data_IF_608555379678
#
_entry.id   IF_608555379678
#
_cell.length_a   1.000
_cell.length_b   1.000
_cell.length_c   1.000
_cell.angle_alpha   90.00
_cell.angle_beta   90.00
_cell.angle_gamma   90.00
#
_symmetry.space_group_name_H-M   'P 1'
#
loop_
_entity.id
_entity.type
_entity.pdbx_description
1 polymer ?
#
# COMPACT_ATOMS: atom_id res chain seq x y z
N UNK A 1 30.76 14.04 0.20
CA UNK A 1 29.99 15.32 0.83
C UNK A 1 31.01 15.30 2.16
N UNK A 2 31.01 16.79 2.10
CA UNK A 2 32.03 17.50 3.63
C UNK A 2 31.03 17.03 4.90
N UNK A 3 31.39 17.23 6.05
CA UNK A 3 31.06 16.88 7.72
C UNK A 3 29.68 18.11 7.62
N UNK A 4 29.88 19.25 7.44
CA UNK A 4 28.75 19.99 7.17
C UNK A 4 27.27 19.52 6.37
N UNK A 5 27.46 19.06 5.33
CA UNK A 5 26.51 18.75 4.28
C UNK A 5 25.38 18.12 5.25
N UNK A 6 24.20 18.68 5.45
CA UNK A 6 22.66 18.09 5.84
C UNK A 6 22.84 18.32 7.53
N UNK A 7 23.98 19.29 7.78
CA UNK A 7 24.32 19.53 8.96
C UNK A 7 23.60 20.37 9.83
N UNK A 8 22.27 19.91 10.49
CA UNK A 8 21.53 21.43 10.89
C UNK A 8 20.17 21.32 10.51
N UNK A 9 19.75 22.53 10.48
CA UNK A 9 18.27 22.53 9.52
C UNK A 9 18.75 22.74 7.88
N UNK A 10 17.85 21.87 7.43
CA UNK A 10 17.96 21.69 5.78
C UNK A 10 16.36 21.45 5.44
N UNK A 11 16.29 21.83 4.15
CA UNK A 11 14.96 21.43 3.76
C UNK A 11 14.81 22.35 2.41
N UNK A 12 13.61 21.48 1.63
CA UNK A 12 13.41 22.35 -0.06
C UNK A 12 12.02 22.39 -0.40
N UNK A 13 11.59 23.54 -1.25
CA UNK A 13 10.50 23.55 -1.92
C UNK A 13 10.61 23.37 -3.39
N UNK A 14 9.74 22.56 -3.75
CA UNK A 14 9.19 22.61 -5.38
C UNK A 14 7.75 22.76 -5.47
N UNK A 15 7.84 23.57 -6.61
CA UNK A 15 6.29 24.09 -7.47
C UNK A 15 6.28 23.57 -9.07
N UNK A 16 5.47 22.46 -8.91
CA UNK A 16 4.89 22.58 -10.58
C UNK A 16 3.80 22.67 -10.99
N UNK A 17 3.66 24.56 -11.61
CA UNK A 17 3.07 25.50 -11.88
C UNK A 17 2.16 24.92 -13.21
N UNK A 18 3.45 24.33 -14.16
CA UNK A 18 3.04 23.43 -14.79
C UNK A 18 3.29 21.90 -15.66
N UNK A 19 3.05 21.37 -16.52
CA UNK A 19 3.37 19.91 -16.52
C UNK A 19 4.74 19.41 -17.17
N UNK A 20 5.24 20.52 -18.20
CA UNK A 20 6.29 20.51 -18.48
C UNK A 20 7.68 21.12 -17.72
N UNK A 21 7.17 22.46 -16.37
CA UNK A 21 8.01 22.88 -15.91
C UNK A 21 7.97 22.86 -14.28
N UNK A 22 8.93 22.57 -13.79
CA UNK A 22 8.88 22.35 -12.26
C UNK A 22 10.04 23.52 -11.53
N UNK A 23 9.77 24.48 -10.70
CA UNK A 23 11.02 25.30 -10.30
C UNK A 23 11.51 24.37 -8.85
N UNK A 24 12.93 24.54 -8.29
CA UNK A 24 13.23 23.96 -7.03
C UNK A 24 13.47 24.91 -6.23
N UNK A 25 13.50 25.06 -5.12
CA UNK A 25 14.68 25.72 -4.22
C UNK A 25 14.85 24.57 -2.86
N UNK A 26 16.38 24.50 -2.72
CA UNK A 26 16.62 23.83 -1.44
C UNK A 26 17.64 24.62 -0.69
N UNK A 27 17.69 24.34 0.47
CA UNK A 27 18.90 24.73 1.28
C UNK A 27 19.26 23.71 2.24
N UNK A 28 20.49 23.10 1.84
CA UNK A 28 21.47 22.09 2.23
C UNK A 28 22.43 22.06 3.67
N UNK A 29 22.38 23.67 4.31
CA UNK A 29 22.52 23.37 5.98
C UNK A 29 23.84 24.50 5.44
N UNK A 30 23.90 24.35 4.45
CA UNK A 30 25.50 24.98 4.21
C UNK A 30 25.12 26.38 3.40
N UNK A 31 24.24 26.34 2.29
CA UNK A 31 24.01 27.50 1.53
C UNK A 31 22.08 26.91 0.70
N UNK A 32 21.97 27.43 -0.01
CA UNK A 32 20.59 27.56 -0.86
C UNK A 32 21.26 27.47 -2.42
N UNK A 33 20.43 26.49 -2.95
CA UNK A 33 20.11 26.04 -4.07
C UNK A 33 19.03 26.19 -5.02
N UNK A 34 19.08 26.90 -6.12
CA UNK A 34 17.87 27.02 -6.73
C UNK A 34 18.18 26.73 -8.30
N UNK A 35 16.86 25.63 -9.13
CA UNK A 35 16.75 25.48 -10.18
C UNK A 35 15.54 25.02 -10.78
N UNK A 36 15.68 23.90 -12.29
CA UNK A 36 14.66 23.98 -12.89
C UNK A 36 14.76 22.35 -13.58
N UNK A 37 13.76 22.01 -13.48
CA UNK A 37 12.96 20.49 -14.60
C UNK A 37 12.62 21.01 -15.58
N UNK A 38 12.75 20.68 -17.08
CA UNK A 38 11.75 20.99 -17.90
C UNK A 38 11.58 19.34 -18.13
N UNK A 39 10.19 18.94 -18.05
CA UNK A 39 9.87 17.70 -18.94
C UNK A 39 9.23 17.85 -19.90
N UNK A 40 9.65 16.53 -20.64
CA UNK A 40 8.50 16.29 -21.77
C UNK A 40 7.24 15.82 -21.64
N UNK A 41 6.61 16.62 -22.60
CA UNK A 41 4.81 16.18 -23.08
C UNK A 41 4.72 15.02 -22.55
N UNK A 42 3.56 14.55 -22.30
CA UNK A 42 3.19 13.34 -22.10
C UNK A 42 3.04 12.40 -23.30
N UNK A 43 2.90 12.83 -24.05
CA UNK A 43 2.68 12.26 -25.42
C UNK A 43 3.40 12.46 -26.49
N UNK A 44 5.07 12.82 -25.83
CA UNK A 44 6.11 12.77 -26.65
C UNK A 44 6.80 11.60 -26.64
N UNK A 45 6.91 10.67 -25.42
CA UNK A 45 7.38 9.38 -25.32
C UNK A 45 6.18 8.39 -25.40
N UNK A 46 6.61 7.25 -25.96
CA UNK A 46 5.68 5.91 -26.17
C UNK A 46 5.66 5.13 -24.27
N UNK A 47 4.62 4.62 -23.82
CA UNK A 47 4.58 4.05 -22.87
C UNK A 47 4.11 4.34 -21.22
N UNK A 48 3.96 5.73 -21.09
CA UNK A 48 3.89 6.91 -20.30
C UNK A 48 5.08 7.00 -19.90
N UNK A 49 6.37 6.83 -20.26
CA UNK A 49 7.80 7.41 -20.24
C UNK A 49 7.70 8.37 -20.38
N UNK A 50 8.00 8.97 -19.33
CA UNK A 50 9.14 10.83 -19.48
C UNK A 50 10.39 11.17 -19.25
N UNK A 51 10.80 12.12 -19.74
CA UNK A 51 11.72 12.15 -19.76
C UNK A 51 12.36 14.23 -18.87
N UNK A 52 13.64 14.31 -18.60
CA UNK A 52 13.46 15.76 -17.92
C UNK A 52 15.02 16.12 -18.29
N UNK A 53 14.81 17.20 -18.38
CA UNK A 53 16.29 18.39 -18.12
C UNK A 53 16.28 18.97 -17.07
N UNK A 54 17.37 19.13 -16.00
CA UNK A 54 17.13 19.63 -14.40
C UNK A 54 18.37 20.39 -14.99
N UNK A 55 18.07 21.46 -14.82
CA UNK A 55 19.29 22.68 -14.57
C UNK A 55 19.19 23.76 -13.06
N UNK A 56 20.27 23.56 -12.73
CA UNK A 56 20.63 24.31 -11.54
C UNK A 56 21.09 25.47 -11.65
N UNK A 57 20.03 26.87 -11.71
CA UNK A 57 20.54 27.97 -12.43
C UNK A 57 21.02 28.71 -10.85
N UNK A 58 20.78 28.44 -9.46
CA UNK A 58 21.73 29.07 -8.71
C UNK A 58 22.28 28.35 -7.00
N UNK A 59 23.47 28.07 -7.05
CA UNK A 59 23.81 27.96 -5.57
C UNK A 59 24.84 28.59 -4.99
N UNK A 60 24.58 28.73 -3.83
CA UNK A 60 25.61 29.33 -2.50
C UNK A 60 26.34 28.81 -1.38
N UNK A 61 25.96 27.33 -1.53
CA UNK A 61 26.72 26.31 -0.84
C UNK A 61 28.19 26.19 -1.13
N UNK A 62 28.56 26.37 0.32
CA UNK A 62 29.44 26.18 0.49
C UNK A 62 30.39 24.66 1.19
N UNK A 63 29.71 23.62 -0.07
CA UNK A 63 29.90 22.41 0.63
C UNK A 63 31.29 21.68 0.14
N UNK A 64 32.05 21.48 0.70
CA UNK A 64 33.52 21.00 0.42
C UNK A 64 33.55 19.98 -1.22
N UNK A 65 34.33 20.54 -2.09
CA UNK A 65 34.41 19.49 -3.08
C UNK A 65 33.20 19.32 -3.99
N UNK A 66 32.18 20.39 -4.07
CA UNK A 66 30.96 20.33 -4.44
C UNK A 66 30.74 20.96 -5.58
N UNK A 67 30.32 20.77 -7.18
CA UNK A 67 30.16 21.92 -7.95
C UNK A 67 28.79 22.32 -7.91
N UNK A 68 28.87 23.38 -7.84
CA UNK A 68 27.79 24.84 -7.38
C UNK A 68 27.05 24.80 -9.07
N UNK A 69 27.06 24.20 -9.70
CA UNK A 69 26.40 24.68 -11.07
C UNK A 69 26.18 22.77 -12.02
N UNK A 70 25.40 22.10 -11.94
CA UNK A 70 25.11 21.13 -12.75
C UNK A 70 23.85 21.11 -13.71
N UNK A 71 23.95 20.36 -14.76
CA UNK A 71 22.91 20.23 -15.59
C UNK A 71 22.54 18.27 -15.59
N UNK A 72 21.28 18.31 -15.63
CA UNK A 72 21.20 16.59 -15.32
C UNK A 72 19.77 16.31 -16.46
N UNK A 73 19.79 15.31 -16.95
CA UNK A 73 18.70 14.39 -17.80
C UNK A 73 18.83 13.28 -17.00
N UNK A 74 17.20 13.06 -16.82
CA UNK A 74 16.77 11.92 -16.27
C UNK A 74 15.52 11.83 -17.22
N UNK A 75 15.40 10.00 -17.04
CA UNK A 75 14.38 9.68 -17.90
C UNK A 75 13.53 8.29 -16.59
N UNK A 76 12.23 8.49 -16.76
CA UNK A 76 11.40 7.63 -16.05
C UNK A 76 10.67 6.57 -17.03
N UNK A 77 11.02 5.58 -16.44
CA UNK A 77 10.57 4.22 -17.08
C UNK A 77 9.28 3.51 -15.89
N UNK A 78 8.08 3.80 -16.29
CA UNK A 78 6.85 2.59 -15.58
C UNK A 78 7.06 1.50 -16.32
N UNK A 79 7.37 0.85 -14.91
CA UNK A 79 7.79 -0.77 -14.71
C UNK A 79 6.39 -1.42 -15.08
N UNK A 80 5.33 -0.86 -14.54
CA UNK A 80 4.01 -1.19 -14.79
C UNK A 80 3.10 -1.57 -15.83
N UNK A 81 4.12 -0.61 -16.67
CA UNK A 81 3.27 -0.29 -17.94
C UNK A 81 1.90 0.95 -18.03
N UNK A 82 1.26 1.76 -18.95
CA UNK A 82 0.29 2.08 -18.71
C UNK A 82 -0.81 1.11 -18.34
N UNK A 83 -1.76 1.73 -18.12
CA UNK A 83 -2.77 0.46 -17.78
C UNK A 83 -4.12 -0.25 -19.42
N UNK A 84 -3.17 0.41 -20.08
CA UNK A 84 -3.27 0.81 -21.48
C UNK A 84 -2.81 -0.22 -22.30
N UNK A 85 -1.23 -0.90 -21.50
CA UNK A 85 -0.73 -2.00 -22.60
C UNK A 85 -1.76 -3.46 -22.95
N UNK A 86 -1.60 -3.87 -24.20
CA UNK A 86 -2.33 -4.89 -24.45
C UNK A 86 -1.59 -5.94 -23.23
N UNK A 87 -2.52 -6.69 -22.36
CA UNK A 87 -1.74 -7.79 -21.74
C UNK A 87 -1.82 -9.14 -22.63
N UNK A 88 -0.24 -9.08 -22.66
CA UNK A 88 0.03 -10.08 -23.45
C UNK A 88 -0.61 -11.40 -23.05
N UNK A 89 -1.48 -11.64 -24.31
CA UNK A 89 -2.06 -13.09 -23.71
C UNK A 89 -1.63 -14.21 -24.58
N UNK A 90 -1.01 -14.97 -23.05
CA UNK A 90 -0.13 -16.06 -23.56
C UNK A 90 -1.27 -16.34 -24.51
N UNK A 91 -0.94 -17.36 -25.70
CA UNK A 91 -1.76 -18.33 -26.69
C UNK A 91 -1.96 -19.78 -25.67
N UNK A 92 -2.65 -20.41 -25.26
CA UNK A 92 -3.04 -21.19 -24.06
C UNK A 92 -2.15 -22.43 -24.41
N UNK A 93 -1.06 -22.47 -23.48
CA UNK A 93 -0.21 -23.34 -23.74
C UNK A 93 -0.86 -24.47 -22.47
N UNK A 94 -0.77 -25.82 -22.96
CA UNK A 94 -1.26 -26.70 -22.62
C UNK A 94 -1.02 -27.04 -21.06
N UNK A 95 -1.32 -27.16 -20.38
CA UNK A 95 -1.07 -26.59 -19.02
C UNK A 95 -0.09 -28.12 -18.61
N UNK A 96 1.49 -27.52 -18.49
CA UNK A 96 2.08 -28.43 -17.01
C UNK A 96 2.97 -27.52 -16.73
N UNK A 97 2.54 -27.30 -15.27
CA UNK A 97 3.48 -26.25 -14.55
C UNK A 97 2.26 -25.56 -13.42
N UNK A 98 2.25 -26.18 -12.22
CA UNK A 98 1.74 -26.30 -11.02
C UNK A 98 0.36 -25.88 -10.59
N UNK A 99 -0.15 -27.17 -9.76
CA UNK A 99 -1.59 -26.99 -9.90
C UNK A 99 -2.11 -25.45 -9.02
N UNK A 100 -3.15 -24.68 -9.43
CA UNK A 100 -3.40 -23.26 -8.94
C UNK A 100 -5.06 -23.39 -8.51
N UNK A 101 -4.84 -24.78 -8.51
CA UNK A 101 -6.93 -25.25 -8.14
C UNK A 101 -6.84 -25.62 -6.89
N UNK A 102 -5.75 -25.63 -6.03
CA UNK A 102 -5.69 -26.82 -4.82
C UNK A 102 -5.76 -26.35 -3.58
N UNK A 103 -6.55 -24.80 -2.73
CA UNK A 103 -6.74 -24.53 -2.16
C UNK A 103 -8.40 -24.53 -2.08
N UNK A 104 -9.22 -24.55 -2.78
CA UNK A 104 -10.60 -24.16 -3.07
C UNK A 104 -11.58 -25.69 -2.71
N UNK A 105 -10.94 -26.83 -3.19
CA UNK A 105 -11.50 -27.97 -2.98
C UNK A 105 -11.63 -28.70 -2.23
N UNK A 106 -11.09 -28.70 -1.05
CA UNK A 106 -10.43 -29.51 0.04
C UNK A 106 -11.84 -28.51 1.15
N UNK A 107 -12.02 -27.55 1.21
CA UNK A 107 -12.90 -26.45 1.71
C UNK A 107 -14.71 -26.95 1.60
N UNK A 108 -15.06 -27.37 -0.23
CA UNK A 108 -15.50 -27.84 -0.83
C UNK A 108 -16.10 -29.37 -0.01
N UNK A 109 -15.34 -30.05 -0.10
CA UNK A 109 -15.51 -31.54 0.40
C UNK A 109 -15.67 -31.77 2.03
N UNK A 110 -15.05 -30.73 2.60
CA UNK A 110 -14.85 -30.76 4.08
C UNK A 110 -16.77 -30.70 4.19
N UNK A 111 -17.85 -29.35 3.30
CA UNK A 111 -18.78 -29.07 3.79
C UNK A 111 -19.81 -30.14 3.17
N UNK A 112 -19.34 -31.26 2.40
CA UNK A 112 -20.36 -32.32 1.59
C UNK A 112 -20.60 -33.61 2.74
N UNK A 113 -19.63 -33.82 3.36
CA UNK A 113 -19.20 -35.34 4.24
C UNK A 113 -20.52 -34.66 5.48
N UNK A 114 -20.90 -33.14 5.91
CA UNK A 114 -21.54 -33.39 6.83
C UNK A 114 -23.23 -33.57 6.41
N UNK A 115 -23.35 -33.43 5.32
CA UNK A 115 -25.18 -33.59 4.91
C UNK A 115 -25.38 -34.92 4.68
N UNK A 116 -25.26 -36.00 4.95
CA UNK A 116 -25.23 -37.60 4.71
C UNK A 116 -25.62 -38.45 6.30
N UNK A 117 -26.33 -37.96 6.84
CA UNK A 117 -27.28 -38.80 7.63
C UNK A 117 -28.24 -38.22 8.24
N UNK A 118 -29.46 -38.59 7.31
CA UNK A 118 -31.13 -37.85 8.05
C UNK A 118 -31.83 -38.71 7.45
N UNK A 119 -32.37 -40.25 7.86
CA UNK A 119 -33.44 -40.62 6.80
C UNK A 119 -34.60 -40.30 7.70
N UNK A 120 -35.58 -39.38 7.49
CA UNK A 120 -36.78 -39.74 8.50
C UNK A 120 -37.78 -39.00 7.42
N UNK A 121 -38.85 -39.64 7.69
CA UNK A 121 -40.44 -39.64 6.55
C UNK A 121 -41.12 -38.36 5.95
N UNK A 122 -42.17 -38.34 5.37
CA UNK A 122 -42.20 -36.54 4.33
C UNK A 122 -42.98 -36.09 5.36
N UNK A 123 -42.46 -34.61 5.60
CA UNK A 123 -43.37 -33.61 6.04
C UNK A 123 -42.72 -32.45 5.28
N UNK A 124 -44.27 -31.90 4.94
CA UNK A 124 -44.13 -30.67 3.71
C UNK A 124 -42.39 -29.70 3.74
N UNK A 125 -42.14 -30.04 2.80
CA UNK A 125 -40.46 -29.65 2.01
C UNK A 125 -40.78 -28.12 1.90
N UNK A 126 -41.53 -27.46 1.43
CA UNK A 126 -42.02 -26.06 0.90
C UNK A 126 -42.10 -24.89 2.40
N UNK A 127 -42.36 -25.50 3.13
CA UNK A 127 -42.21 -24.57 4.94
C UNK A 127 -40.96 -24.40 5.16
N UNK A 128 -40.19 -25.92 5.31
CA UNK A 128 -38.88 -25.95 6.10
C UNK A 128 -37.66 -25.17 5.03
N UNK A 129 -37.69 -24.88 3.69
CA UNK A 129 -37.37 -24.28 2.25
C UNK A 129 -37.22 -23.35 2.65
N UNK A 130 -38.23 -22.61 2.72
CA UNK A 130 -38.81 -21.53 3.21
C UNK A 130 -38.30 -20.29 3.93
N UNK A 131 -38.03 -20.91 5.63
CA UNK A 131 -38.00 -21.05 6.41
C UNK A 131 -36.25 -20.94 6.57
N UNK A 132 -35.43 -21.82 6.19
CA UNK A 132 -34.00 -22.09 6.05
C UNK A 132 -33.48 -21.11 5.20
N UNK A 133 -34.15 -20.51 3.88
CA UNK A 133 -33.65 -19.70 3.24
C UNK A 133 -33.81 -18.18 3.70
N UNK A 134 -34.97 -17.91 4.44
CA UNK A 134 -35.35 -16.48 5.16
C UNK A 134 -35.00 -16.12 6.49
N UNK A 135 -33.82 -17.53 7.45
CA UNK A 135 -33.07 -17.08 8.26
C UNK A 135 -31.56 -17.04 7.49
N UNK A 136 -31.28 -17.91 6.40
CA UNK A 136 -29.70 -17.44 5.83
C UNK A 136 -29.79 -16.18 4.83
N UNK A 137 -31.04 -15.20 4.81
CA UNK A 137 -31.24 -13.93 4.34
C UNK A 137 -31.88 -12.80 4.95
N UNK A 138 -31.63 -13.44 6.90
CA UNK A 138 -31.49 -12.05 7.80
C UNK A 138 -30.73 -11.48 7.54
N UNK A 139 -30.93 -10.06 7.53
CA UNK A 139 -29.69 -8.69 7.83
C UNK A 139 -28.55 -8.92 8.64
N UNK A 140 -28.66 -9.59 9.94
CA UNK A 140 -27.72 -9.66 11.10
C UNK A 140 -27.09 -11.04 10.56
N UNK A 141 -28.13 -12.25 9.92
CA UNK A 141 -26.84 -13.27 9.93
C UNK A 141 -26.04 -12.82 8.36
N UNK A 142 -26.59 -11.68 7.41
CA UNK A 142 -25.51 -11.72 6.75
C UNK A 142 -24.43 -10.38 6.76
N UNK A 143 -24.58 -9.56 7.92
CA UNK A 143 -23.34 -8.88 8.69
C UNK A 143 -22.79 -9.95 8.96
N UNK A 144 -22.55 -11.40 9.91
CA UNK A 144 -22.31 -11.75 10.37
C UNK A 144 -21.38 -12.60 9.54
N UNK A 145 -21.83 -13.37 8.38
CA UNK A 145 -21.26 -13.91 7.66
C UNK A 145 -20.10 -13.03 6.51
N UNK A 146 -20.10 -12.24 6.81
CA UNK A 146 -19.14 -11.22 5.86
C UNK A 146 -17.94 -10.61 6.49
N UNK A 147 -18.33 -10.01 8.17
CA UNK A 147 -17.10 -10.40 9.11
C UNK A 147 -16.45 -11.19 9.20
N UNK A 148 -17.28 -12.84 9.13
CA UNK A 148 -16.19 -13.74 9.33
C UNK A 148 -15.92 -13.99 7.81
N UNK A 149 -15.86 -14.20 6.53
CA UNK A 149 -15.55 -14.38 5.32
C UNK A 149 -13.95 -13.04 4.98
N UNK A 150 -14.57 -11.91 5.17
CA UNK A 150 -13.09 -10.54 5.50
C UNK A 150 -12.05 -11.30 6.57
N UNK A 151 -12.78 -11.67 7.58
CA UNK A 151 -11.54 -12.25 8.57
C UNK A 151 -10.84 -13.22 8.50
N UNK A 152 -11.95 -14.54 7.86
CA UNK A 152 -11.08 -15.74 7.45
C UNK A 152 -10.05 -15.53 6.09
N UNK A 153 -10.29 -14.50 5.05
CA UNK A 153 -9.35 -14.04 4.15
C UNK A 153 -8.45 -13.61 4.41
N UNK A 154 -8.09 -12.77 5.67
CA UNK A 154 -6.95 -12.59 6.36
C UNK A 154 -7.14 -11.19 6.72
N UNK A 155 -7.88 -10.14 6.60
CA UNK A 155 -8.05 -8.71 6.91
C UNK A 155 -8.15 -8.58 8.68
N UNK A 156 -7.89 -7.43 9.08
CA UNK A 156 -7.60 -7.11 10.40
C UNK A 156 -8.48 -5.88 10.75
N UNK A 157 -8.41 -5.91 12.35
CA UNK A 157 -9.13 -4.71 12.26
C UNK A 157 -10.79 -4.84 11.73
N UNK A 158 -11.12 -5.58 11.44
CA UNK A 158 -12.85 -5.79 10.77
C UNK A 158 -13.78 -5.31 11.79
N UNK A 159 -14.49 -4.22 11.18
CA UNK A 159 -16.06 -4.35 11.77
C UNK A 159 -16.35 -3.85 10.26
N UNK A 160 -18.05 -4.21 10.63
CA UNK A 160 -19.09 -4.10 9.73
C UNK A 160 -20.48 -4.04 10.78
N UNK A 161 -21.27 -2.60 10.08
CA UNK A 161 -22.45 -2.21 10.81
C UNK A 161 -23.06 -1.87 9.81
N UNK A 162 -24.45 -1.06 10.22
CA UNK A 162 -25.63 -0.65 9.25
C UNK A 162 -25.38 0.73 9.48
N UNK A 163 -25.62 1.67 8.91
CA UNK A 163 -25.90 3.42 9.31
C UNK A 163 -27.53 3.46 8.29
N UNK A 164 -28.96 3.49 8.73
CA UNK A 164 -29.88 3.48 8.15
C UNK A 164 -30.08 2.69 7.04
N UNK A 165 -30.58 3.03 5.80
CA UNK A 165 -29.70 1.99 4.80
C UNK A 165 -28.40 1.86 3.93
N UNK A 166 -27.47 2.45 4.78
CA UNK A 166 -26.48 2.13 4.03
C UNK A 166 -25.34 0.88 5.29
N UNK A 167 -24.88 -0.36 4.13
CA UNK A 167 -23.79 -1.18 4.98
C UNK A 167 -22.49 -0.49 5.04
N UNK A 168 -21.93 -0.44 6.00
CA UNK A 168 -20.86 0.30 6.41
C UNK A 168 -19.74 -0.92 6.58
N UNK A 169 -18.75 -0.46 6.35
CA UNK A 169 -17.38 -1.87 6.40
C UNK A 169 -16.24 -0.80 6.70
N UNK A 170 -15.54 -1.59 7.47
CA UNK A 170 -13.95 -0.89 7.69
C UNK A 170 -12.80 -1.77 8.11
N UNK A 171 -12.21 -1.81 7.81
CA UNK A 171 -10.82 -2.90 7.67
C UNK A 171 -9.19 -2.05 7.40
N UNK A 172 -8.69 -3.29 7.92
CA UNK A 172 -6.80 -2.83 7.37
C UNK A 172 -6.38 -4.01 6.56
N UNK A 173 -5.82 -3.45 5.22
CA UNK A 173 -5.28 -4.19 4.27
C UNK A 173 -3.67 -4.64 5.24
N UNK A 174 -3.53 -5.55 5.62
CA UNK A 174 -2.20 -5.80 5.56
C UNK A 174 -1.22 -7.21 4.63
N UNK A 175 -2.36 -7.53 3.86
CA UNK A 175 -2.36 -8.34 2.60
C UNK A 175 -1.38 -8.45 1.48
N UNK A 176 -2.35 -6.91 0.92
CA UNK A 176 -1.67 -6.74 -0.43
C UNK A 176 -0.94 -5.48 -0.16
N UNK A 177 -0.18 -5.42 0.51
CA UNK A 177 1.41 -4.89 0.44
C UNK A 177 2.11 -3.84 -0.85
N UNK A 178 1.62 -4.93 -1.71
CA UNK A 178 2.05 -4.04 -3.00
C UNK A 178 1.68 -3.01 -4.23
N UNK A 179 -0.06 -3.74 -4.20
CA UNK A 179 -0.93 -3.07 -4.29
C UNK A 179 -2.73 -3.29 -3.57
N UNK A 180 -2.60 -1.62 -2.85
CA UNK A 180 -3.99 -1.38 -2.01
C UNK A 180 -5.26 -1.91 -3.22
N UNK A 181 -5.10 -1.30 -4.64
CA UNK A 181 -6.17 -1.32 -5.35
C UNK A 181 -6.84 -3.21 -5.70
N UNK A 182 -6.04 -3.87 -5.40
CA UNK A 182 -6.42 -5.35 -5.36
C UNK A 182 -7.00 -5.71 -4.18
N UNK A 183 -6.77 -5.15 -2.79
CA UNK A 183 -7.63 -5.35 -1.98
C UNK A 183 -8.75 -4.78 -1.88
N UNK A 184 -8.97 -3.74 -2.49
CA UNK A 184 -10.55 -2.89 -2.73
C UNK A 184 -11.32 -3.88 -3.45
N UNK A 185 -10.51 -4.17 -4.85
CA UNK A 185 -11.37 -5.02 -5.51
C UNK A 185 -11.67 -6.34 -5.15
N UNK A 186 -11.21 -6.86 -4.11
CA UNK A 186 -11.35 -8.18 -3.18
C UNK A 186 -12.38 -7.84 -2.38
N UNK A 187 -12.61 -6.85 -1.87
CA UNK A 187 -13.47 -6.44 -0.61
C UNK A 187 -14.89 -5.96 -0.88
N UNK A 188 -14.79 -5.62 -2.08
CA UNK A 188 -15.82 -4.94 -2.71
C UNK A 188 -16.47 -5.82 -3.44
N UNK A 189 -16.04 -7.07 -3.69
CA UNK A 189 -16.49 -8.57 -4.41
C UNK A 189 -17.10 -9.29 -2.72
N UNK A 190 -16.65 -9.19 -1.78
CA UNK A 190 -17.23 -9.62 -0.98
C UNK A 190 -18.52 -8.68 -0.12
N UNK A 191 -18.31 -7.51 -0.36
CA UNK A 191 -19.37 -6.98 0.35
C UNK A 191 -20.60 -7.13 -0.88
N UNK A 192 -20.21 -6.82 -2.24
CA UNK A 192 -21.38 -7.68 -3.28
C UNK A 192 -21.77 -8.99 -2.99
N UNK A 193 -21.77 -9.67 -2.60
CA UNK A 193 -22.01 -11.35 -2.30
C UNK A 193 -22.67 -11.12 -1.20
N UNK A 194 -22.66 -10.49 -0.01
CA UNK A 194 -23.32 -10.39 0.88
C UNK A 194 -24.06 -8.99 1.87
N UNK A 195 -24.02 -8.62 0.52
CA UNK A 195 -24.70 -7.05 1.04
C UNK A 195 -26.40 -7.11 0.94
N UNK A 196 -26.61 -6.66 2.11
CA UNK A 196 -28.15 -6.58 2.48
C UNK A 196 -28.91 -5.11 2.29
N UNK A 197 -28.07 -4.12 2.20
CA UNK A 197 -28.77 -2.77 1.68
C UNK A 197 -28.72 -2.46 0.36
N UNK A 198 -29.30 -1.33 0.20
CA UNK A 198 -28.84 -0.61 -1.11
C UNK A 198 -28.10 0.08 -1.58
N UNK A 199 -27.21 0.93 -0.34
CA UNK A 199 -26.12 1.41 -0.05
C UNK A 199 -24.78 0.99 0.95
N UNK A 200 -23.58 1.20 0.21
CA UNK A 200 -22.35 0.83 0.69
C UNK A 200 -21.27 2.06 1.29
N UNK A 201 -20.72 1.82 2.39
CA UNK A 201 -19.53 2.52 2.42
C UNK A 201 -18.30 1.49 2.97
N UNK A 202 -17.26 1.57 2.45
CA UNK A 202 -16.02 0.78 2.67
C UNK A 202 -14.71 2.12 2.76
N UNK A 203 -14.62 1.71 4.33
CA UNK A 203 -13.26 2.23 4.73
C UNK A 203 -12.26 1.44 5.07
N UNK A 204 -10.72 2.11 4.21
CA UNK A 204 -9.70 1.28 3.91
C UNK A 204 -9.09 1.87 5.26
N UNK A 205 -8.64 1.19 6.27
CA UNK A 205 -7.60 1.78 7.51
C UNK A 205 -6.01 1.55 7.08
N UNK A 206 -5.25 2.13 7.92
CA UNK A 206 -3.56 1.92 7.69
C UNK A 206 -3.36 2.08 9.12
N UNK A 207 -2.68 1.02 9.75
CA UNK A 207 -2.02 1.65 11.31
C UNK A 207 -3.79 2.00 11.91
N UNK A 208 -4.63 1.70 11.83
CA UNK A 208 -6.06 1.87 12.46
C UNK A 208 -6.34 3.61 12.06
N UNK A 209 -5.61 4.14 11.00
CA UNK A 209 -6.28 5.32 10.95
C UNK A 209 -6.52 5.00 9.11
N UNK A 210 -7.74 5.79 9.11
CA UNK A 210 -8.73 5.68 7.71
C UNK A 210 -8.12 7.11 6.52
N UNK A 211 -7.93 6.05 5.28
CA UNK A 211 -6.50 6.43 4.23
C UNK A 211 -7.57 6.43 3.01
N UNK A 212 -8.85 5.61 2.48
CA UNK A 212 -9.84 5.58 2.08
C UNK A 212 -10.98 5.24 2.23
N UNK A 213 -12.07 6.02 1.29
CA UNK A 213 -13.72 5.35 1.63
C UNK A 213 -13.83 5.23 -0.11
N UNK A 214 -14.59 4.41 -0.29
CA UNK A 214 -14.95 3.91 -1.37
C UNK A 214 -16.89 3.54 -1.09
N UNK A 215 -17.68 4.61 -1.97
CA UNK A 215 -18.97 4.24 -1.74
C UNK A 215 -19.82 4.41 -2.73
N UNK A 216 -20.81 3.87 -2.82
CA UNK A 216 -22.11 3.32 -3.72
C UNK A 216 -23.20 2.73 -3.65
N UNK A 217 -23.73 1.88 -4.71
CA UNK A 217 -25.15 1.31 -4.51
C UNK A 217 -24.25 -0.36 -4.91
N UNK A 218 -25.58 -0.91 -4.58
CA UNK A 218 -25.47 -2.26 -5.02
C UNK A 218 -25.60 -2.63 -6.33
N UNK A 219 -26.39 -1.62 -6.98
CA UNK A 219 -26.19 -1.58 -8.97
C UNK A 219 -25.10 -1.19 -9.44
N UNK A 220 -24.14 -0.45 -8.39
CA UNK A 220 -22.33 -0.20 -9.07
C UNK A 220 -22.18 -1.11 -8.52
N UNK A 221 -21.75 -1.94 -7.70
CA UNK A 221 -21.08 -3.30 -7.31
C UNK A 221 -21.45 -4.80 -8.53
N UNK A 222 -23.00 -4.88 -8.50
CA UNK A 222 -23.11 -5.81 -9.56
C UNK A 222 -23.03 -5.77 -10.91
N UNK A 223 -22.62 -4.16 -11.37
CA UNK A 223 -21.76 -3.78 -12.69
C UNK A 223 -20.65 -3.36 -12.50
N UNK A 224 -19.72 -3.85 -11.41
CA UNK A 224 -18.37 -3.48 -11.53
C UNK A 224 -17.71 -4.98 -11.80
N UNK A 225 -18.69 -5.73 -10.64
CA UNK A 225 -18.20 -7.27 -11.28
C UNK A 225 -18.88 -8.57 -12.43
N UNK A 226 -19.80 -7.60 -13.47
CA UNK A 226 -20.31 -8.55 -14.87
C UNK A 226 -19.51 -8.53 -15.80
N UNK A 227 -19.11 -10.19 -15.35
CA UNK A 227 -17.98 -10.50 -16.60
C UNK A 227 -18.52 -10.42 -18.04
N UNK A 228 -19.82 -10.16 -18.17
CA UNK A 228 -19.74 -10.45 -19.71
C UNK A 228 -19.38 -9.11 -20.34
N UNK A 229 -19.10 -7.48 -19.24
CA UNK A 229 -19.43 -6.75 -19.99
C UNK A 229 -18.15 -5.71 -19.25
N UNK A 230 -17.05 -6.03 -18.88
CA UNK A 230 -15.80 -5.04 -18.65
C UNK A 230 -15.37 -4.48 -19.41
N UNK A 231 -15.61 -4.30 -20.79
CA UNK A 231 -15.35 -3.13 -21.37
C UNK A 231 -16.49 -1.63 -20.92
N UNK A 232 -17.59 -1.93 -20.29
CA UNK A 232 -18.55 -0.90 -20.06
C UNK A 232 -18.53 -0.65 -18.57
N UNK A 233 -17.50 -0.92 -17.59
CA UNK A 233 -17.68 -0.68 -16.63
C UNK A 233 -17.50 0.93 -15.70
N UNK A 234 -16.33 1.45 -16.41
CA UNK A 234 -16.36 3.14 -16.44
C UNK A 234 -18.15 3.94 -16.86
N UNK A 235 -18.97 3.46 -17.86
CA UNK A 235 -19.72 4.36 -18.11
C UNK A 235 -21.23 3.43 -16.60
N UNK A 236 -20.54 2.54 -16.17
CA UNK A 236 -22.25 2.24 -15.41
C UNK A 236 -21.78 2.50 -14.10
N UNK A 237 -20.75 2.40 -13.88
CA UNK A 237 -20.33 3.08 -12.09
C UNK A 237 -20.19 4.02 -11.81
N UNK A 238 -21.15 4.27 -10.68
CA UNK A 238 -21.27 5.65 -10.18
C UNK A 238 -20.58 5.29 -8.87
N UNK A 239 -19.25 4.54 -8.10
CA UNK A 239 -18.41 4.49 -7.46
C UNK A 239 -17.62 5.86 -7.28
N UNK A 240 -17.79 6.30 -5.77
CA UNK A 240 -16.99 7.18 -5.20
C UNK A 240 -15.97 6.78 -4.34
N UNK A 241 -14.67 7.59 -4.94
CA UNK A 241 -13.45 7.07 -4.15
C UNK A 241 -13.53 8.49 -4.06
N UNK A 242 -12.84 8.69 -2.55
CA UNK A 242 -12.73 10.03 -1.69
C UNK A 242 -11.21 9.51 -0.64
N UNK A 243 -10.46 10.56 -0.41
CA UNK A 243 -9.55 10.65 0.39
C UNK A 243 -9.98 11.33 1.48
N UNK A 244 -11.22 12.48 2.22
CA UNK A 244 -11.67 13.29 2.43
C UNK A 244 -12.60 13.22 3.32
N UNK A 245 -13.06 13.66 4.48
CA UNK A 245 -13.70 13.69 5.46
C UNK A 245 -14.11 11.81 5.92
N UNK A 246 -13.24 11.02 6.22
CA UNK A 246 -13.21 9.44 6.73
C UNK A 246 -13.42 9.43 7.49
N UNK A 247 -13.15 10.10 8.63
CA UNK A 247 -14.10 9.51 9.70
C UNK A 247 -15.40 9.97 9.55
N UNK A 248 -16.07 10.94 9.30
CA UNK A 248 -17.28 11.66 9.31
C UNK A 248 -18.08 10.00 8.74
N UNK A 249 -17.52 9.43 7.92
CA UNK A 249 -17.39 7.83 7.25
C UNK A 249 -18.31 7.23 8.33
N UNK A 250 -17.48 7.06 9.19
CA UNK A 250 -17.82 6.43 10.32
C UNK A 250 -19.09 6.82 11.45
N UNK A 251 -18.92 8.21 11.53
CA UNK A 251 -20.17 8.54 12.87
C UNK A 251 -21.43 8.27 12.67
N UNK A 252 -22.05 7.53 13.90
CA UNK A 252 -23.16 7.47 13.77
C UNK A 252 -24.17 5.51 12.90
N UNK A 253 -22.53 4.75 12.90
CA UNK A 253 -22.87 3.42 12.02
C UNK A 253 -23.08 2.79 13.52
N UNK A 254 -24.06 1.98 13.51
CA UNK A 254 -24.15 0.76 14.61
C UNK A 254 -23.33 -0.47 14.41
N UNK A 255 -22.78 -0.92 14.65
CA UNK A 255 -21.11 -1.81 14.73
C UNK A 255 -22.07 -3.19 15.67
N UNK A 256 -22.93 -3.84 14.06
CA UNK A 256 -22.74 -5.51 14.64
C UNK A 256 -21.51 -6.35 15.14
N UNK A 257 -20.58 -6.04 14.70
CA UNK A 257 -18.73 -6.17 14.66
C UNK A 257 -18.40 -4.92 14.89
N UNK A 258 -16.99 -5.40 15.57
CA UNK A 258 -16.06 -4.34 15.95
C UNK A 258 -14.56 -4.63 16.13
N UNK A 259 -13.72 -4.03 15.11
CA UNK A 259 -12.10 -4.61 15.41
C UNK A 259 -11.95 -6.10 15.64
N UNK A 260 -12.65 -6.98 14.99
CA UNK A 260 -12.73 -8.39 15.25
C UNK A 260 -10.75 -8.53 13.90
N UNK A 261 -10.27 -9.45 14.48
CA UNK A 261 -8.72 -9.80 14.05
C UNK A 261 -8.12 -8.64 14.94
N UNK A 262 -7.95 -7.90 15.42
CA UNK A 262 -7.20 -6.96 15.90
C UNK A 262 -5.63 -7.20 15.26
N UNK A 263 -4.93 -6.15 15.30
CA UNK A 263 -3.44 -5.99 14.81
C UNK A 263 -2.81 -5.52 15.98
N UNK A 264 -3.72 -5.08 16.89
CA UNK A 264 -2.64 -4.30 17.77
C UNK A 264 -1.58 -5.76 18.77
N UNK A 265 -0.21 -5.42 19.11
CA UNK A 265 0.95 -5.61 19.63
C UNK A 265 1.07 -7.24 18.27
N UNK A 266 0.20 -6.85 17.55
CA UNK A 266 1.22 -8.46 16.34
C UNK A 266 2.17 -7.83 16.02
N UNK A 267 3.26 -8.43 15.87
CA UNK A 267 4.30 -8.41 15.57
C UNK A 267 4.62 -9.00 13.70
N UNK A 268 5.11 -7.84 12.84
CA UNK A 268 4.76 -8.61 11.41
C UNK A 268 6.39 -8.46 11.21
N UNK A 269 6.71 -9.75 10.79
CA UNK A 269 8.24 -9.87 10.16
C UNK A 269 8.61 -10.13 9.11
N UNK A 270 8.91 -9.22 8.46
CA UNK A 270 9.41 -8.73 7.36
C UNK A 270 10.96 -8.94 6.81
N UNK A 271 11.05 -10.17 6.05
CA UNK A 271 12.33 -10.12 5.36
C UNK A 271 12.59 -9.66 4.09
N UNK A 272 13.88 -8.73 3.87
CA UNK A 272 14.19 -8.30 2.59
C UNK A 272 15.75 -8.94 2.01
N UNK A 273 16.18 -8.72 1.09
CA UNK A 273 17.45 -8.78 0.67
C UNK A 273 17.51 -7.32 0.75
N UNK A 274 19.16 -7.14 1.25
CA UNK A 274 19.74 -5.89 0.79
C UNK A 274 20.85 -5.84 0.19
N UNK A 275 21.22 -5.54 -0.91
CA UNK A 275 22.89 -5.25 -2.06
C UNK A 275 23.41 -3.68 -1.73
N UNK A 276 24.40 -4.22 -1.26
CA UNK A 276 25.48 -2.89 -1.91
C UNK A 276 25.98 -3.55 -2.97
N UNK A 277 26.24 -2.60 -4.29
CA UNK A 277 26.87 -3.06 -4.96
C UNK A 277 27.95 -2.10 -6.09
N UNK A 278 29.19 -2.18 -6.11
CA UNK A 278 30.00 -1.16 -7.02
C UNK A 278 29.67 -1.77 -8.31
N UNK A 279 29.88 -1.14 -9.50
CA UNK A 279 29.82 -1.65 -11.09
C UNK A 279 30.47 -0.62 -12.16
N UNK A 280 31.54 -1.56 -12.45
CA UNK A 280 32.59 -0.90 -13.35
C UNK A 280 33.53 0.12 -12.72
N UNK A 281 34.23 -0.64 -11.83
CA UNK A 281 35.39 0.00 -10.98
C UNK A 281 36.65 -0.49 -11.67
N UNK A 282 37.90 0.62 -11.24
CA UNK A 282 38.81 0.05 -12.13
C UNK A 282 39.55 -1.67 -11.33
N UNK A 283 38.46 -2.04 -10.36
CA UNK A 283 39.22 -3.35 -9.63
C UNK A 283 38.17 -4.42 -10.23
N UNK A 284 37.19 -4.12 -10.31
CA UNK A 284 35.76 -5.45 -10.85
C UNK A 284 34.49 -5.06 -11.79
N UNK A 285 34.50 -5.45 -13.04
CA UNK A 285 33.14 -5.65 -13.35
C UNK A 285 31.76 -5.61 -12.70
N UNK A 286 31.24 -6.04 -11.51
CA UNK A 286 30.40 -6.24 -10.44
C UNK A 286 31.19 -6.66 -9.13
N UNK A 287 30.96 -5.86 -8.16
CA UNK A 287 31.35 -5.69 -6.84
C UNK A 287 29.91 -6.25 -5.91
N UNK A 288 29.62 -6.68 -4.60
CA UNK A 288 28.67 -7.14 -3.86
C UNK A 288 28.98 -7.36 -2.60
N UNK A 289 28.02 -6.56 -1.83
CA UNK A 289 27.51 -6.87 -0.56
C UNK A 289 25.99 -7.82 0.16
N UNK A 290 26.27 -8.71 0.31
CA UNK A 290 24.32 -9.48 0.28
C UNK A 290 24.01 -9.68 1.60
N UNK A 291 23.10 -8.95 1.82
CA UNK A 291 22.17 -9.11 3.29
C UNK A 291 20.98 -9.79 3.53
N UNK A 292 20.81 -10.27 4.66
CA UNK A 292 18.97 -10.52 4.58
C UNK A 292 19.02 -9.06 5.79
N UNK A 293 17.81 -8.57 5.32
CA UNK A 293 17.30 -7.49 6.58
C UNK A 293 16.30 -8.02 6.73
N UNK A 294 15.94 -8.03 8.33
CA UNK A 294 15.04 -8.80 9.11
C UNK A 294 14.70 -7.35 9.74
N UNK A 295 12.91 -7.44 9.24
CA UNK A 295 12.39 -5.70 9.83
C UNK A 295 11.11 -6.34 10.81
N UNK A 296 11.20 -5.91 12.00
CA UNK A 296 9.83 -6.34 12.97
C UNK A 296 8.97 -5.23 12.85
N UNK A 297 8.38 -5.29 12.74
CA UNK A 297 6.98 -4.40 13.06
C UNK A 297 5.88 -4.54 13.80
N UNK A 298 5.92 -3.63 14.96
CA UNK A 298 4.60 -3.67 15.65
C UNK A 298 3.96 -3.00 16.09
N UNK A 299 2.75 -2.62 15.13
CA UNK A 299 1.51 -1.43 16.07
C UNK A 299 1.04 -1.63 17.84
N UNK A 300 1.38 -0.38 17.86
CA UNK A 300 1.11 -0.27 19.73
C UNK A 300 0.05 0.44 19.91
N UNK A 301 -0.41 1.50 19.05
CA UNK A 301 -1.78 2.09 19.63
C UNK A 301 -2.33 2.76 18.38
N UNK A 302 -3.40 3.16 17.99
CA UNK A 302 -3.63 3.82 16.98
C UNK A 302 -2.76 5.12 16.28
N UNK A 303 -2.68 4.41 14.91
CA UNK A 303 -1.61 5.63 14.16
C UNK A 303 -0.25 5.27 14.91
N UNK A 304 -0.11 4.40 15.29
CA UNK A 304 1.20 4.61 16.64
C UNK A 304 1.91 2.56 15.52
N UNK A 305 3.66 2.77 15.47
CA UNK A 305 4.13 1.47 15.21
C UNK A 305 5.70 1.59 15.73
N UNK A 306 5.94 0.50 16.18
CA UNK A 306 7.39 0.74 16.44
C UNK A 306 7.53 -0.01 15.29
N UNK A 307 9.23 -0.22 14.83
CA UNK A 307 10.06 -0.69 13.91
C UNK A 307 11.61 -1.09 13.85
N UNK A 308 11.29 -2.22 14.07
CA UNK A 308 13.34 -2.51 14.16
C UNK A 308 13.44 -3.29 12.80
N UNK A 309 14.80 -2.87 12.85
CA UNK A 309 15.58 -3.39 11.67
C UNK A 309 17.13 -3.69 11.85
N UNK A 310 17.03 -5.14 11.78
CA UNK A 310 18.26 -6.13 11.80
C UNK A 310 19.09 -6.52 10.20
N UNK A 311 20.25 -6.29 10.30
CA UNK A 311 21.00 -6.76 8.94
C UNK A 311 21.95 -7.71 9.39
N UNK A 312 21.67 -8.64 8.55
CA UNK A 312 22.89 -9.90 8.54
C UNK A 312 23.21 -10.41 7.13
N UNK A 313 24.41 -10.08 7.50
CA UNK A 313 25.71 -10.55 6.32
C UNK A 313 25.15 -11.93 5.25
N UNK A 314 24.93 -12.17 4.28
CA UNK A 314 24.76 -13.45 3.86
C UNK A 314 26.07 -13.80 2.86
N UNK A 315 26.31 -12.63 2.39
CA UNK A 315 27.65 -13.08 1.20
C UNK A 315 28.27 -11.83 1.24
N UNK A 316 29.22 -11.71 -0.15
CA UNK A 316 30.03 -10.48 -0.33
C UNK A 316 31.23 -11.03 -1.88
N UNK A 317 31.65 -9.97 -2.17
CA UNK A 317 32.47 -10.36 -3.29
C UNK A 317 34.36 -10.39 -2.15
N UNK A 318 35.20 -10.37 -3.53
CA UNK A 318 36.28 -10.80 -2.92
C UNK A 318 36.71 -8.79 -2.97
N UNK A 319 36.77 -8.14 -3.35
CA UNK A 319 36.99 -6.64 -3.10
C UNK A 319 35.97 -5.97 -1.53
N UNK A 320 35.10 -6.87 -1.50
CA UNK A 320 34.17 -6.49 -0.30
C UNK A 320 34.83 -7.23 1.38
N UNK A 321 35.63 -8.13 0.82
CA UNK A 321 36.08 -8.88 1.72
C UNK A 321 37.41 -8.03 2.82
N UNK A 322 37.32 -8.87 4.01
CA UNK A 322 38.53 -8.06 5.15
C UNK A 322 39.62 -7.22 4.73
N UNK A 323 39.84 -6.13 4.82
CA UNK A 323 41.01 -4.95 4.65
C UNK A 323 41.16 -5.28 3.07
N UNK A 324 39.87 -5.23 2.14
CA UNK A 324 39.83 -5.09 0.54
C UNK A 324 39.24 -3.48 1.00
N UNK A 325 39.50 -3.27 -0.40
CA UNK A 325 39.11 -1.69 -1.12
C UNK A 325 37.64 -1.01 -0.78
N UNK A 326 36.08 -2.32 -0.62
CA UNK A 326 35.25 -1.74 -0.36
C UNK A 326 34.79 -2.61 1.19
N UNK A 327 35.73 -3.54 1.67
CA UNK A 327 35.52 -4.18 2.76
C UNK A 327 34.96 -3.28 4.28
N UNK A 328 35.25 -2.12 4.11
CA UNK A 328 34.73 -1.15 4.97
C UNK A 328 33.22 -0.70 5.07
N UNK A 329 32.99 -0.90 3.68
CA UNK A 329 31.66 -0.70 3.15
C UNK A 329 30.50 -1.90 2.86
N UNK A 330 31.40 -2.71 3.39
CA UNK A 330 30.21 -3.88 3.40
C UNK A 330 29.26 -4.28 4.50
N UNK A 331 27.98 -4.69 4.00
CA UNK A 331 26.78 -4.42 5.42
C UNK A 331 27.57 -5.15 6.58
N UNK A 332 27.29 -4.96 7.64
CA UNK A 332 27.72 -6.02 9.17
C UNK A 332 26.35 -5.99 9.99
N UNK A 333 27.02 -7.10 10.54
CA UNK A 333 26.07 -7.26 11.18
C UNK A 333 25.33 -6.59 12.96
N UNK A 334 24.69 -5.99 12.47
CA UNK A 334 23.99 -4.68 13.56
C UNK A 334 22.08 -4.54 13.40
N UNK A 335 22.02 -4.03 14.43
CA UNK A 335 20.27 -3.51 14.62
C UNK A 335 21.18 -2.12 13.87
N UNK A 336 20.22 -1.39 12.75
CA UNK A 336 20.76 -0.24 12.02
C UNK A 336 19.19 0.35 11.74
N UNK A 337 18.08 -0.12 12.76
CA UNK A 337 17.19 0.82 12.64
C UNK A 337 16.33 0.37 14.02
N UNK A 338 15.74 1.85 14.66
CA UNK A 338 14.80 1.35 15.88
C UNK A 338 14.26 2.54 15.87
N UNK A 339 12.86 2.83 15.36
CA UNK A 339 12.21 3.55 15.30
C UNK A 339 10.83 3.38 15.85
N UNK A 340 10.29 4.94 16.37
CA UNK A 340 8.58 4.79 16.49
C UNK A 340 8.15 6.18 15.95
N UNK A 341 7.25 5.17 15.15
CA UNK A 341 6.26 6.27 14.27
C UNK A 341 4.43 6.54 14.73
N UNK A 342 4.18 7.70 14.56
CA UNK A 342 3.09 8.26 15.21
C UNK A 342 2.28 8.83 13.66
N UNK A 343 1.60 8.27 13.09
CA UNK A 343 0.28 9.04 12.19
C UNK A 343 -0.63 9.28 13.03
N UNK A 344 -1.38 10.55 12.25
CA UNK A 344 -2.36 11.49 12.71
C UNK A 344 -3.29 11.80 11.51
N UNK A 345 -4.53 12.36 11.72
CA UNK A 345 -5.46 12.65 10.93
C UNK A 345 -5.65 14.27 11.52
N UNK A 346 -5.48 14.97 11.05
CA UNK A 346 -5.77 16.74 11.00
C UNK A 346 -6.97 16.93 10.58
N UNK A 347 -7.44 18.13 10.79
CA UNK A 347 -8.50 18.77 10.51
C UNK A 347 -8.38 19.38 8.81
N UNK A 348 -9.51 19.34 8.09
CA UNK A 348 -9.25 19.85 6.77
C UNK A 348 -8.06 18.63 6.12
N UNK A 349 -8.77 17.25 5.98
CA UNK A 349 -8.04 16.66 5.37
C UNK A 349 -6.24 16.45 5.49
N UNK A 350 -5.57 17.10 6.55
CA UNK A 350 -4.37 17.03 6.65
C UNK A 350 -3.98 15.43 7.22
N UNK A 351 -2.79 14.75 6.45
CA UNK A 351 -2.07 13.45 7.32
C UNK A 351 -0.98 14.16 8.27
N UNK A 352 -0.71 13.26 8.75
CA UNK A 352 0.94 13.86 9.34
C UNK A 352 1.28 12.67 10.15
N UNK A 353 2.65 12.57 9.77
CA UNK A 353 3.13 11.70 10.52
C UNK A 353 4.70 11.97 10.98
N UNK A 354 4.73 11.64 12.35
CA UNK A 354 6.06 11.74 13.04
C UNK A 354 6.84 10.70 13.29
N UNK A 355 8.21 10.76 13.65
CA UNK A 355 9.19 9.49 12.82
C UNK A 355 9.92 9.92 13.93
N UNK A 356 10.48 9.12 15.25
CA UNK A 356 11.35 9.27 16.07
C UNK A 356 12.09 8.06 16.33
N UNK A 357 13.29 8.53 16.45
CA UNK A 357 14.83 6.75 16.77
C UNK A 357 15.93 7.02 16.53
N UNK A 358 16.76 5.65 16.42
CA UNK A 358 17.56 5.52 15.53
C UNK A 358 17.60 5.31 14.33
N UNK A 359 18.40 5.93 12.86
CA UNK A 359 18.71 5.18 11.74
C UNK A 359 20.46 4.88 11.59
N UNK A 360 20.72 3.65 11.04
CA UNK A 360 22.30 3.32 11.12
C UNK A 360 22.74 3.23 12.26
N UNK A 361 23.76 3.06 12.71
CA UNK A 361 24.87 2.72 14.23
C UNK A 361 24.45 3.51 14.87
N UNK A 362 24.30 5.12 14.45
CA UNK A 362 24.98 6.19 15.27
C UNK A 362 23.98 7.85 15.11
N UNK A 363 22.74 7.14 13.99
CA UNK A 363 22.24 8.44 14.03
C UNK A 363 20.43 8.68 14.88
N UNK A 364 20.81 9.34 15.49
CA UNK A 364 19.51 9.38 15.93
C UNK A 364 19.09 11.03 15.78
N UNK A 365 17.90 10.80 15.37
CA UNK A 365 16.89 12.01 15.01
C UNK A 365 15.16 11.62 14.94
N UNK A 366 14.70 12.78 14.29
CA UNK A 366 13.44 12.56 14.03
C UNK A 366 13.05 13.68 12.75
N UNK A 367 11.64 12.77 12.28
CA UNK A 367 11.64 13.47 10.66
C UNK A 367 10.28 13.44 10.78
N UNK A 368 9.46 14.66 10.27
CA UNK A 368 7.47 14.75 10.47
C UNK A 368 7.18 15.16 8.72
N UNK A 369 6.58 14.02 8.33
CA UNK A 369 5.83 14.68 6.99
C UNK A 369 4.13 14.90 7.20
N UNK A 370 3.99 16.43 6.64
CA UNK A 370 2.61 16.15 6.58
C UNK A 370 1.90 16.21 4.92
N UNK A 371 0.84 15.85 4.61
CA UNK A 371 0.03 15.17 3.27
C UNK A 371 -1.16 16.10 3.36
N UNK A 372 -0.84 17.42 2.40
CA UNK A 372 -2.55 17.61 2.52
C UNK A 372 -2.70 17.55 1.42
N UNK A 373 -4.59 17.10 1.20
CA UNK A 373 -4.95 17.02 -0.43
C UNK A 373 -6.19 18.03 -0.46
N UNK A 374 -5.40 19.12 -1.19
CA UNK A 374 -6.92 19.91 -1.50
C UNK A 374 -7.60 19.40 -2.69
N UNK A 375 -8.57 19.49 -2.37
CA UNK A 375 -9.64 18.42 -3.12
C UNK A 375 -10.19 20.07 -4.35
N UNK A 376 -9.84 20.51 -5.34
CA UNK A 376 -9.99 20.60 -6.50
C UNK A 376 -11.41 20.86 -6.79
N UNK A 377 -12.08 21.51 -6.41
CA UNK A 377 -13.57 21.96 -6.95
C UNK A 377 -13.75 22.04 -8.38
N UNK A 378 -14.14 21.33 -9.28
CA UNK A 378 -14.29 21.57 -10.41
C UNK A 378 -15.89 20.96 -10.77
#
# INVERSE_FOLDING_TARGET
>A
MGPDYLSGVFGGVEYQPFSWLQILSDYDGTGVNAGAKLFTPETWLPYGMSAHLTYQAYSNSNTFNRDNQWVGIGLTLPLSGPNAAPRYIRPQSQQEGVDQQAPTINLQQASSVAQVKKEAAPANTEEVEKKVTAEKTAPTHSLTRLTQRLTAYGFENVSVGTRQDELVVQLENNLFNVNEIDSLGVVLGLINEEMSQPKFVFVLLNNNLPVVKVSGTQQDLNNLFDTDNLGQIPARTNLTITTNQLYKALDGVNWDSNRESSHLFKPRVIFSPSIYSTIGSEYGVFDYSLALATNVQVPVWTGAMVDVRHMLPISHSDDYADGERFGNSRHTSTVDRIMLHQGVTLPAGVMAQVSVGQIGTNYQGGTSEFRCNLSRYS
#
